data_IF_379492763943
#
_entry.id   IF_379492763943
#
_cell.length_a   1.000
_cell.length_b   1.000
_cell.length_c   1.000
_cell.angle_alpha   90.00
_cell.angle_beta   90.00
_cell.angle_gamma   90.00
#
_symmetry.space_group_name_H-M   'P 1'
#
loop_
_entity.id
_entity.type
_entity.pdbx_description
1 polymer ?
#
# COMPACT_ATOMS: atom_id res chain seq x y z
N UNK A 1 -3.21 2.72 -11.21
CA UNK A 1 -3.35 3.49 -9.82
C UNK A 1 -2.60 2.80 -8.51
N UNK A 2 -1.85 3.46 -8.03
CA UNK A 2 -1.17 3.06 -6.80
C UNK A 2 -1.52 3.16 -5.30
N UNK A 3 -2.05 2.42 -4.70
CA UNK A 3 -2.55 2.60 -3.43
C UNK A 3 -1.45 1.54 -2.15
N UNK A 4 -0.82 2.85 -1.34
CA UNK A 4 0.05 3.05 -0.51
C UNK A 4 -0.24 2.36 0.88
N UNK A 5 -0.03 1.43 1.17
CA UNK A 5 -0.56 1.13 2.57
C UNK A 5 0.63 0.99 4.26
N UNK A 6 -0.04 0.91 5.24
CA UNK A 6 1.12 0.79 6.28
C UNK A 6 0.53 -0.06 7.12
N UNK A 7 1.09 -0.99 7.89
CA UNK A 7 0.77 -1.70 9.11
C UNK A 7 1.91 -2.46 10.06
N UNK A 8 1.05 -2.37 11.00
CA UNK A 8 1.83 -2.56 12.38
C UNK A 8 2.42 -3.93 12.57
N UNK A 9 3.03 -4.38 12.96
CA UNK A 9 3.34 -5.87 13.45
C UNK A 9 3.01 -6.69 12.53
N UNK A 10 3.17 -7.10 10.97
CA UNK A 10 2.53 -7.69 10.40
C UNK A 10 1.11 -7.75 10.01
N UNK A 11 0.46 -7.05 10.78
CA UNK A 11 -1.16 -7.53 11.05
C UNK A 11 -2.11 -6.83 9.91
N UNK A 12 -2.69 -7.25 9.30
CA UNK A 12 -3.73 -7.39 8.20
C UNK A 12 -4.57 -5.83 9.17
N UNK A 13 -4.82 -6.25 10.41
CA UNK A 13 -6.26 -5.93 11.07
C UNK A 13 -5.72 -4.04 11.71
N UNK A 14 -4.08 -3.76 11.15
CA UNK A 14 -3.95 -2.66 11.31
C UNK A 14 -3.71 -2.02 10.06
N UNK A 15 -3.85 -2.78 8.73
CA UNK A 15 -3.53 -2.04 7.54
C UNK A 15 -4.39 -0.81 7.61
N UNK A 16 -3.82 0.28 7.30
CA UNK A 16 -4.39 2.23 6.76
C UNK A 16 -3.55 2.36 5.45
N UNK A 17 -4.51 2.83 4.73
CA UNK A 17 -4.00 3.44 3.16
C UNK A 17 -3.99 4.97 3.95
N UNK A 18 -2.69 5.07 3.38
CA UNK A 18 -2.07 6.43 3.19
C UNK A 18 -2.26 7.42 2.06
N UNK A 19 -2.21 7.21 0.96
CA UNK A 19 -2.68 7.65 -0.26
C UNK A 19 -2.89 6.59 -1.51
N UNK A 20 -3.47 7.43 -2.42
CA UNK A 20 -3.63 6.82 -3.74
C UNK A 20 -2.65 7.44 -4.63
N UNK A 21 -1.96 6.90 -5.41
CA UNK A 21 -1.09 7.62 -6.63
C UNK A 21 -1.10 7.40 -7.74
N UNK A 22 -1.24 8.20 -9.01
CA UNK A 22 -1.00 7.62 -10.25
C UNK A 22 0.27 7.33 -11.09
N UNK A 23 1.16 7.58 -10.62
CA UNK A 23 2.39 7.08 -10.21
C UNK A 23 3.23 6.75 -8.85
N UNK A 24 4.18 5.34 -9.65
CA UNK A 24 4.73 4.72 -9.01
C UNK A 24 5.74 5.73 -8.03
N UNK A 25 6.91 6.44 -8.76
CA UNK A 25 7.37 7.08 -7.71
C UNK A 25 7.51 8.02 -6.65
N UNK A 26 6.15 8.48 -6.84
CA UNK A 26 5.06 9.16 -5.67
C UNK A 26 4.90 8.15 -4.66
N UNK A 27 3.95 7.21 -5.31
CA UNK A 27 3.42 6.18 -4.48
C UNK A 27 4.79 5.47 -3.64
N UNK A 28 6.02 5.19 -4.38
CA UNK A 28 7.33 4.70 -3.37
C UNK A 28 7.63 5.78 -2.29
N UNK A 29 7.86 6.66 -3.03
CA UNK A 29 8.35 7.90 -1.95
C UNK A 29 7.50 8.35 -0.59
N UNK A 30 6.47 8.34 -0.99
CA UNK A 30 5.11 8.46 0.39
C UNK A 30 5.09 7.17 1.22
N UNK A 31 5.18 5.94 0.49
CA UNK A 31 5.61 4.48 1.36
C UNK A 31 6.74 4.43 2.07
N UNK A 32 7.86 5.25 1.48
CA UNK A 32 9.33 5.36 2.34
C UNK A 32 9.16 6.77 3.43
N UNK A 33 8.50 7.13 3.18
CA UNK A 33 8.37 8.78 4.42
C UNK A 33 7.48 7.94 5.50
N UNK A 34 6.10 7.49 5.02
CA UNK A 34 5.06 6.79 5.95
C UNK A 34 5.64 6.10 6.97
N UNK A 35 6.76 5.27 6.61
CA UNK A 35 7.61 4.40 7.87
C UNK A 35 8.92 5.32 8.53
N UNK A 36 9.69 6.22 7.73
CA UNK A 36 10.38 7.17 8.53
C UNK A 36 10.39 7.43 10.05
N UNK A 37 11.64 7.01 10.88
CA UNK A 37 11.21 6.95 12.41
C UNK A 37 10.13 6.20 12.88
N UNK A 38 9.86 5.06 12.02
CA UNK A 38 8.97 4.51 12.63
C UNK A 38 8.95 3.02 12.34
N UNK A 39 9.84 2.16 13.01
CA UNK A 39 10.32 0.91 12.93
C UNK A 39 9.69 -0.12 13.23
N UNK A 40 8.35 0.34 13.95
CA UNK A 40 7.16 -0.94 13.86
C UNK A 40 5.96 -0.56 12.92
N UNK A 41 6.45 0.16 11.61
CA UNK A 41 5.13 0.15 10.60
C UNK A 41 6.16 -0.57 9.27
N UNK A 42 5.34 -1.16 8.82
CA UNK A 42 5.84 -1.66 7.38
C UNK A 42 4.83 -0.86 6.26
N UNK A 43 5.35 -0.54 4.99
CA UNK A 43 4.77 -0.44 4.02
C UNK A 43 4.13 -1.07 2.99
N UNK A 44 3.26 -1.24 2.33
CA UNK A 44 2.94 -2.15 1.07
C UNK A 44 2.47 -1.14 -0.19
N UNK A 45 2.61 -1.46 -1.28
CA UNK A 45 2.50 -0.49 -2.21
C UNK A 45 1.63 -1.77 -3.26
N UNK A 46 0.03 -1.32 -3.46
CA UNK A 46 -0.34 -2.45 -4.12
C UNK A 46 -1.14 -1.33 -5.88
N UNK A 47 -0.88 -2.17 -7.05
CA UNK A 47 -1.37 -1.57 -8.13
C UNK A 47 -2.74 -2.16 -8.75
N UNK A 48 -3.08 -1.00 -8.92
CA UNK A 48 -4.87 -1.07 -9.16
C UNK A 48 -5.36 -0.61 -10.85
N UNK A 49 -6.06 -1.39 -11.94
CA UNK A 49 -6.33 -0.78 -12.75
C UNK A 49 -7.97 -0.28 -12.66
N UNK A 50 -8.63 -0.60 -11.40
CA UNK A 50 -9.91 -0.30 -10.76
C UNK A 50 -11.28 -1.47 -11.29
N UNK A 51 -10.74 -2.39 -11.85
CA UNK A 51 -11.26 -3.53 -12.40
C UNK A 51 -11.98 -4.23 -10.53
N UNK A 52 -12.63 -5.01 -10.91
CA UNK A 52 -13.46 -5.92 -9.18
C UNK A 52 -13.72 -7.62 -9.66
N UNK A 53 -13.33 -8.20 -9.26
CA UNK A 53 -13.79 -9.36 -9.53
C UNK A 53 -15.42 -9.56 -9.38
N UNK A 54 -15.54 -11.20 -9.35
CA UNK A 54 -17.21 -11.59 -9.73
C UNK A 54 -17.85 -11.63 -8.39
N UNK A 55 -16.91 -11.11 -7.38
CA UNK A 55 -18.02 -10.78 -5.98
C UNK A 55 -17.57 -9.87 -5.43
N UNK A 56 -17.26 -8.76 -6.30
CA UNK A 56 -17.01 -7.29 -6.13
C UNK A 56 -16.20 -6.76 -5.73
N UNK A 57 -15.01 -7.36 -5.51
CA UNK A 57 -13.97 -7.02 -4.43
C UNK A 57 -12.77 -6.85 -5.75
N UNK A 58 -12.22 -5.48 -5.01
CA UNK A 58 -11.19 -4.88 -6.45
C UNK A 58 -9.94 -5.99 -6.32
N UNK A 59 -9.74 -5.26 -7.60
CA UNK A 59 -8.22 -6.54 -7.86
C UNK A 59 -7.35 -5.76 -7.55
N UNK A 60 -6.11 -6.42 -6.89
CA UNK A 60 -5.20 -5.62 -6.89
C UNK A 60 -3.37 -6.23 -6.46
N UNK A 61 -2.26 -5.94 -6.99
CA UNK A 61 -1.13 -7.02 -6.78
C UNK A 61 -0.76 -6.07 -6.23
N UNK A 62 0.09 -6.34 -5.50
CA UNK A 62 1.02 -6.00 -4.29
C UNK A 62 2.52 -5.81 -5.12
N UNK A 63 3.28 -4.95 -5.27
CA UNK A 63 4.48 -4.32 -6.12
C UNK A 63 5.13 -4.13 -5.17
N UNK A 64 5.26 -3.85 -3.94
CA UNK A 64 6.40 -3.59 -3.36
C UNK A 64 5.89 -3.40 -2.11
N UNK A 65 6.67 -3.74 -1.11
CA UNK A 65 6.78 -3.51 0.40
C UNK A 65 7.99 -4.15 0.82
N UNK A 66 7.87 -2.76 2.05
CA UNK A 66 9.17 -3.05 2.89
C UNK A 66 9.59 -4.17 3.86
N UNK A 67 10.69 -4.70 3.98
CA UNK A 67 11.22 -5.87 5.24
C UNK A 67 10.95 -5.48 6.14
#
# INVERSE_FOLDING_TARGET
MYHVYTEKDYSEFSKTLVGEFTDLEDAMEKARKSIENKPELRYIVEETDGHVNNYGELITTVIAESD
#
